data_IF_724956145063
#
_entry.id   IF_724956145063
#
_cell.length_a   1.000
_cell.length_b   1.000
_cell.length_c   1.000
_cell.angle_alpha   90.00
_cell.angle_beta   90.00
_cell.angle_gamma   90.00
#
_symmetry.space_group_name_H-M   'P 1'
#
loop_
_entity.id
_entity.type
_entity.pdbx_description
1 polymer ?
#
# COMPACT_ATOMS: atom_id res chain seq x y z
N UNK A 1 7.67 13.93 10.54
CA UNK A 1 7.27 12.61 9.87
C UNK A 1 5.63 12.62 9.41
N UNK A 2 5.04 12.14 8.02
CA UNK A 2 3.75 11.61 8.17
C UNK A 2 2.78 10.92 9.25
N UNK A 3 3.38 10.36 10.21
CA UNK A 3 3.08 9.10 10.82
C UNK A 3 3.56 9.77 12.54
N UNK A 4 3.96 11.00 12.37
CA UNK A 4 4.29 10.83 13.66
C UNK A 4 3.12 11.16 14.87
N UNK A 5 2.10 11.82 14.40
CA UNK A 5 0.88 12.02 15.03
C UNK A 5 0.18 10.32 16.06
N UNK A 6 0.79 9.63 14.50
CA UNK A 6 -0.03 8.14 15.32
C UNK A 6 0.69 7.39 15.57
N UNK A 7 2.32 7.52 15.69
CA UNK A 7 3.37 6.11 16.10
C UNK A 7 4.43 7.66 16.91
N UNK A 8 3.95 7.90 17.97
CA UNK A 8 4.86 8.60 18.76
C UNK A 8 5.89 7.68 18.92
N UNK A 9 7.18 8.31 18.95
CA UNK A 9 8.73 7.48 19.29
C UNK A 9 9.07 7.05 17.84
N UNK A 10 8.06 6.87 16.70
CA UNK A 10 8.82 6.50 15.30
C UNK A 10 10.15 6.85 15.48
N UNK A 11 10.63 8.29 15.49
CA UNK A 11 12.03 9.20 15.18
C UNK A 11 13.01 8.33 16.19
N UNK A 12 12.76 7.59 17.13
CA UNK A 12 13.80 7.22 17.96
C UNK A 12 14.00 5.87 17.74
N UNK A 13 13.15 5.37 16.77
CA UNK A 13 13.51 4.33 16.33
C UNK A 13 14.61 4.14 15.35
N UNK A 14 15.28 2.89 15.44
CA UNK A 14 16.30 2.28 14.30
C UNK A 14 15.98 2.25 13.02
N UNK A 15 17.05 3.12 12.10
CA UNK A 15 16.95 3.16 10.34
C UNK A 15 17.27 1.64 10.11
N UNK A 16 16.50 0.97 9.58
CA UNK A 16 16.97 -0.22 9.07
C UNK A 16 17.19 0.27 6.88
N UNK A 17 18.18 -0.78 6.42
CA UNK A 17 17.91 -0.65 5.15
C UNK A 17 17.13 -1.97 4.51
N UNK A 18 16.13 -1.70 3.62
CA UNK A 18 15.69 -2.78 3.06
C UNK A 18 16.30 -2.79 1.49
N UNK A 19 16.34 -4.47 1.06
CA UNK A 19 16.70 -4.60 -0.28
C UNK A 19 16.52 -4.26 -1.27
N UNK A 20 15.33 -3.01 -1.02
CA UNK A 20 15.58 -1.65 -2.29
C UNK A 20 16.57 -0.86 -1.79
N UNK A 21 17.10 -0.94 -0.98
CA UNK A 21 18.24 0.03 -0.59
C UNK A 21 17.32 1.60 0.33
N UNK A 22 15.95 1.37 0.34
CA UNK A 22 15.12 2.32 0.96
C UNK A 22 15.82 2.33 2.48
N UNK A 23 15.45 3.58 3.09
CA UNK A 23 16.18 3.73 4.66
C UNK A 23 14.37 3.54 5.16
N UNK A 24 14.13 2.93 6.60
CA UNK A 24 12.82 2.63 6.88
C UNK A 24 13.09 2.82 7.89
N UNK A 25 11.76 2.83 8.85
CA UNK A 25 11.79 2.52 10.54
C UNK A 25 10.26 1.59 10.89
N UNK A 26 10.40 0.54 11.39
CA UNK A 26 9.76 -0.14 11.65
C UNK A 26 8.97 0.01 13.16
N UNK A 27 7.43 0.65 12.83
CA UNK A 27 7.00 0.64 13.97
C UNK A 27 6.37 -0.87 14.64
N UNK A 28 6.30 -0.45 16.01
CA UNK A 28 6.23 -1.92 16.65
C UNK A 28 4.88 -1.92 17.16
N UNK A 29 3.49 -2.82 16.85
CA UNK A 29 2.42 -2.84 17.06
C UNK A 29 1.84 -2.67 18.33
N UNK A 30 1.49 -1.81 19.06
CA UNK A 30 0.94 -2.10 20.41
C UNK A 30 0.18 -3.20 20.93
N UNK A 31 -0.70 -3.85 20.27
CA UNK A 31 -0.70 -5.31 19.97
C UNK A 31 -1.03 -6.23 19.14
N UNK A 32 -0.85 -6.93 19.19
CA UNK A 32 -0.46 -8.56 18.25
C UNK A 32 -2.16 -9.01 17.83
N UNK A 33 -2.39 -9.28 16.95
CA UNK A 33 -3.80 -9.73 16.36
C UNK A 33 -3.29 -11.18 15.72
N UNK A 34 -4.39 -12.19 16.53
CA UNK A 34 -3.80 -13.11 16.08
C UNK A 34 -4.24 -13.20 14.34
N UNK A 35 -3.28 -14.15 13.32
CA UNK A 35 -3.08 -14.38 12.45
C UNK A 35 -4.34 -15.22 12.07
N UNK A 36 -5.54 -14.78 11.57
CA UNK A 36 -6.49 -15.86 10.94
C UNK A 36 -5.80 -17.50 10.46
N UNK A 37 -6.22 -18.26 10.67
CA UNK A 37 -5.77 -19.90 9.68
C UNK A 37 -5.84 -19.69 8.13
N UNK A 38 -6.73 -18.53 7.56
CA UNK A 38 -6.12 -19.02 5.83
C UNK A 38 -6.24 -17.08 5.54
N UNK A 39 -5.44 -17.26 4.34
CA UNK A 39 -5.23 -16.11 4.04
C UNK A 39 -7.18 -15.21 3.39
N UNK A 40 -7.28 -14.06 3.90
CA UNK A 40 -8.49 -12.84 3.76
C UNK A 40 -8.23 -12.81 2.00
N UNK A 41 -9.41 -12.85 1.41
CA UNK A 41 -9.83 -12.43 -0.01
C UNK A 41 -9.42 -11.11 0.07
N UNK A 42 -8.70 -10.64 -0.78
CA UNK A 42 -8.14 -8.82 -1.11
C UNK A 42 -9.34 -8.17 -1.77
N UNK A 43 -10.42 -7.80 -1.18
CA UNK A 43 -12.03 -6.74 -1.54
C UNK A 43 -10.99 -5.56 -2.32
N UNK A 44 -10.09 -5.05 -1.75
CA UNK A 44 -9.57 -3.72 -2.87
C UNK A 44 -7.96 -3.52 -2.57
N UNK A 45 -7.70 -2.94 -3.67
CA UNK A 45 -6.58 -2.66 -4.30
C UNK A 45 -6.28 -1.16 -4.09
N UNK A 46 -5.73 -0.27 -3.49
CA UNK A 46 -5.39 1.00 -3.47
C UNK A 46 -3.82 1.57 -3.71
N UNK A 47 -3.89 2.08 -4.78
CA UNK A 47 -2.24 2.72 -5.39
C UNK A 47 -2.40 4.18 -4.44
N UNK A 48 -1.22 4.38 -3.70
CA UNK A 48 -0.97 5.60 -3.26
C UNK A 48 0.22 6.50 -4.18
N UNK A 49 -1.22 7.73 -4.77
CA UNK A 49 -0.15 8.16 -4.83
C UNK A 49 -0.05 10.01 -4.14
N UNK A 50 0.90 10.43 -3.26
CA UNK A 50 1.00 11.03 -2.30
C UNK A 50 1.65 12.76 -3.14
N UNK A 51 1.47 13.57 -3.81
CA UNK A 51 1.62 14.65 -3.64
C UNK A 51 1.51 16.05 -2.96
N UNK A 52 2.57 17.20 -2.84
CA UNK A 52 2.19 17.88 -2.48
C UNK A 52 1.24 18.85 -2.39
N UNK A 53 0.91 19.54 -3.58
CA UNK A 53 -0.37 19.79 -3.26
C UNK A 53 -1.47 19.84 -4.66
N UNK A 54 -1.53 18.42 -4.50
CA UNK A 54 -2.86 17.52 -4.85
C UNK A 54 -3.77 17.72 -3.96
N UNK A 55 -5.46 17.99 -4.57
CA UNK A 55 -6.52 17.44 -4.32
C UNK A 55 -6.49 16.31 -3.96
N UNK A 56 -7.10 15.94 -2.97
CA UNK A 56 -7.68 14.44 -2.33
C UNK A 56 -8.63 14.42 -3.69
N UNK A 57 -8.48 12.73 -3.70
CA UNK A 57 -9.48 12.04 -5.11
C UNK A 57 -9.18 10.89 -5.06
N UNK A 58 -10.08 9.79 -5.27
CA UNK A 58 -10.10 8.84 -5.00
C UNK A 58 -10.79 8.08 -6.79
N UNK A 59 -9.86 7.41 -7.77
CA UNK A 59 -10.49 7.30 -8.84
C UNK A 59 -10.58 5.97 -9.09
N UNK A 60 -11.62 5.02 -9.95
CA UNK A 60 -10.99 3.93 -10.15
C UNK A 60 -10.07 3.17 -11.17
N UNK A 61 -9.27 2.58 -10.83
CA UNK A 61 -8.31 1.94 -11.94
C UNK A 61 -8.78 0.64 -12.44
N UNK A 62 -8.57 0.40 -13.89
CA UNK A 62 -8.72 -0.58 -14.97
C UNK A 62 -7.67 -1.63 -14.25
N UNK A 63 -8.00 -2.98 -14.12
CA UNK A 63 -7.32 -4.12 -14.16
C UNK A 63 -5.61 -3.45 -14.78
N UNK A 64 -5.27 -3.26 -15.85
CA UNK A 64 -3.76 -3.06 -16.52
C UNK A 64 -3.26 -2.22 -15.88
N UNK A 65 -3.95 -0.59 -15.10
CA UNK A 65 -3.40 0.47 -14.50
C UNK A 65 -3.18 -0.22 -13.27
N UNK A 66 -4.57 -1.60 -12.62
CA UNK A 66 -3.62 -1.72 -11.24
C UNK A 66 -2.34 -2.50 -11.31
N UNK A 67 -2.01 -3.28 -12.18
CA UNK A 67 -1.08 -4.07 -12.82
C UNK A 67 0.19 -3.47 -12.55
N UNK A 68 0.02 -2.47 -13.49
CA UNK A 68 1.37 -1.67 -13.70
C UNK A 68 1.37 -0.92 -12.41
N UNK A 69 0.64 -0.31 -11.58
CA UNK A 69 1.11 -0.02 -10.25
C UNK A 69 1.64 -0.48 -9.21
N UNK A 70 0.96 -1.89 -9.17
CA UNK A 70 1.90 -2.45 -8.84
C UNK A 70 3.04 -2.78 -8.57
N UNK A 71 3.29 -3.38 -10.34
CA UNK A 71 4.76 -3.75 -10.63
C UNK A 71 5.37 -2.37 -10.69
N UNK A 72 5.16 -0.76 -10.61
CA UNK A 72 5.82 0.20 -10.26
C UNK A 72 6.46 0.86 -8.85
N UNK A 73 5.66 -0.58 -8.11
CA UNK A 73 5.80 -0.15 -6.97
C UNK A 73 6.72 -1.22 -5.93
N UNK A 74 6.74 -2.76 -7.23
CA UNK A 74 7.27 -3.72 -6.42
C UNK A 74 9.26 -3.46 -6.42
N UNK A 75 9.43 -4.53 -5.60
CA UNK A 75 11.05 -4.60 -6.08
C UNK A 75 11.34 -6.20 -5.81
N UNK A 76 12.25 -6.66 -6.63
CA UNK A 76 12.42 -7.93 -7.05
C UNK A 76 14.08 -7.82 -7.20
N UNK A 77 15.13 -8.64 -6.69
CA UNK A 77 16.46 -8.93 -6.69
C UNK A 77 16.65 -8.69 -8.44
N UNK A 78 16.38 -9.67 -8.67
CA UNK A 78 16.46 -10.28 -10.37
C UNK A 78 15.57 -9.34 -11.15
N UNK A 79 15.13 -8.31 -10.43
CA UNK A 79 13.83 -7.49 -11.22
C UNK A 79 13.12 -7.63 -12.35
N UNK A 80 12.48 -9.23 -12.01
CA UNK A 80 11.50 -9.81 -12.92
C UNK A 80 10.46 -10.79 -11.81
N UNK A 81 9.18 -11.03 -12.37
CA UNK A 81 7.88 -11.30 -11.71
C UNK A 81 8.39 -12.73 -12.19
N UNK A 82 7.98 -13.99 -11.51
CA UNK A 82 8.19 -15.31 -12.08
C UNK A 82 6.36 -15.51 -12.31
N UNK A 83 6.29 -16.35 -13.19
CA UNK A 83 4.78 -16.97 -13.38
C UNK A 83 3.95 -16.91 -12.43
N UNK A 84 4.28 -17.75 -11.63
CA UNK A 84 3.03 -17.90 -10.61
C UNK A 84 3.37 -16.59 -9.52
N UNK A 85 4.15 -15.15 -9.35
CA UNK A 85 3.70 -14.11 -8.93
C UNK A 85 2.51 -13.47 -9.96
N UNK A 86 2.62 -13.71 -11.37
CA UNK A 86 2.01 -12.78 -12.24
C UNK A 86 0.41 -13.22 -11.85
N UNK A 87 0.56 -15.06 -12.51
CA UNK A 87 -0.57 -15.49 -11.91
C UNK A 87 -1.54 -14.64 -10.56
N UNK A 88 -0.82 -15.07 -9.56
CA UNK A 88 -1.64 -14.15 -8.30
C UNK A 88 -1.85 -12.77 -7.98
N UNK A 89 -0.74 -12.27 -9.26
CA UNK A 89 -1.17 -10.67 -9.03
C UNK A 89 -2.33 -10.69 -9.81
N UNK A 90 -2.47 -11.28 -11.47
CA UNK A 90 -3.91 -10.96 -12.13
C UNK A 90 -5.02 -11.71 -11.30
N UNK A 91 -5.21 -12.66 -10.57
CA UNK A 91 -6.25 -13.38 -9.85
C UNK A 91 -6.45 -12.20 -9.04
N UNK A 92 -5.61 -11.25 -8.00
CA UNK A 92 -6.21 -10.43 -7.09
C UNK A 92 -6.82 -9.68 -7.60
N UNK A 93 -5.87 -8.56 -8.90
CA UNK A 93 -6.66 -7.44 -9.77
C UNK A 93 -7.83 -8.04 -10.57
N UNK A 94 -8.18 -9.47 -11.09
CA UNK A 94 -9.65 -9.83 -11.24
C UNK A 94 -10.39 -9.42 -10.14
N UNK A 95 -9.98 -9.85 -9.37
CA UNK A 95 -11.46 -10.32 -7.87
C UNK A 95 -11.41 -9.24 -7.23
N UNK A 96 -10.59 -7.67 -7.23
CA UNK A 96 -10.63 -7.04 -6.46
C UNK A 96 -10.90 -5.25 -7.04
N UNK A 97 -11.45 -4.58 -6.46
CA UNK A 97 -11.84 -2.99 -6.94
C UNK A 97 -10.65 -2.43 -6.49
N UNK A 98 -10.14 -1.71 -7.38
CA UNK A 98 -8.25 -1.01 -7.56
C UNK A 98 -9.19 0.26 -7.94
N UNK A 99 -8.16 1.53 -7.32
CA UNK A 99 -8.36 2.50 -6.90
C UNK A 99 -6.71 3.24 -7.06
N UNK A 100 -6.91 4.64 -7.51
CA UNK A 100 -5.72 5.43 -7.09
C UNK A 100 -6.36 6.44 -6.01
N UNK A 101 -5.80 6.97 -5.08
CA UNK A 101 -5.51 7.39 -3.92
C UNK A 101 -4.49 8.75 -4.49
N UNK A 102 -4.80 9.72 -4.95
CA UNK A 102 -4.01 11.07 -4.60
C UNK A 102 -4.48 12.02 -3.56
N UNK A 103 -3.77 12.30 -2.74
CA UNK A 103 -2.92 12.87 -1.58
C UNK A 103 -2.34 13.80 -1.23
N UNK A 104 -2.64 14.69 -0.30
CA UNK A 104 -1.29 15.63 0.07
C UNK A 104 -1.06 15.38 1.72
N UNK A 105 -2.92 15.22 2.33
CA UNK A 105 -2.95 15.87 4.01
C UNK A 105 -3.63 13.96 4.15
N UNK A 106 -3.19 13.40 5.34
CA UNK A 106 -3.29 12.22 5.17
C UNK A 106 -4.73 12.35 6.16
N UNK A 107 -5.27 13.09 6.61
CA UNK A 107 -6.81 12.68 7.28
C UNK A 107 -7.85 12.96 6.20
N UNK A 108 -7.53 13.65 5.29
CA UNK A 108 -8.34 13.03 3.70
C UNK A 108 -8.46 11.77 2.90
N UNK A 109 -6.81 11.55 2.93
CA UNK A 109 -6.96 10.25 2.55
C UNK A 109 -7.08 8.84 3.26
N UNK A 110 -7.56 9.00 4.79
CA UNK A 110 -8.27 8.29 5.86
C UNK A 110 -10.00 8.03 5.53
N UNK A 111 -10.31 9.21 4.99
CA UNK A 111 -11.59 9.49 5.04
C UNK A 111 -12.32 9.04 3.53
N UNK A 112 -11.19 9.14 2.71
CA UNK A 112 -11.39 8.73 1.18
C UNK A 112 -11.85 7.08 1.34
N UNK A 113 -11.09 6.26 1.93
CA UNK A 113 -10.42 4.97 1.80
C UNK A 113 -11.48 4.47 2.65
N UNK A 114 -12.17 4.56 3.85
CA UNK A 114 -12.80 4.18 4.77
C UNK A 114 -14.52 4.53 4.29
N UNK A 115 -14.55 4.79 3.11
CA UNK A 115 -15.52 5.27 1.96
C UNK A 115 -15.82 4.09 1.16
N UNK A 116 -14.59 3.59 0.75
CA UNK A 116 -14.42 3.41 -0.90
C UNK A 116 -14.32 1.79 -0.17
N UNK A 117 -13.66 1.17 1.12
CA UNK A 117 -13.23 -0.37 1.54
C UNK A 117 -14.31 -0.35 2.19
N UNK A 118 -15.12 -1.66 1.82
CA UNK A 118 -15.72 -1.92 2.82
C UNK A 118 -15.46 -3.23 2.91
#
# INVERSE_FOLDING_TARGET
PLLAKYCPGLDAVPICRRPDRKRVRFAVPKAFVPLPPAPLPIGCVVLLRRSRDSKAGLESVDPAGALRGLLNGAFAPGREVTGAAFDALSKIIGSAQAYCLTYSRLDDAVELIAKACR
#
